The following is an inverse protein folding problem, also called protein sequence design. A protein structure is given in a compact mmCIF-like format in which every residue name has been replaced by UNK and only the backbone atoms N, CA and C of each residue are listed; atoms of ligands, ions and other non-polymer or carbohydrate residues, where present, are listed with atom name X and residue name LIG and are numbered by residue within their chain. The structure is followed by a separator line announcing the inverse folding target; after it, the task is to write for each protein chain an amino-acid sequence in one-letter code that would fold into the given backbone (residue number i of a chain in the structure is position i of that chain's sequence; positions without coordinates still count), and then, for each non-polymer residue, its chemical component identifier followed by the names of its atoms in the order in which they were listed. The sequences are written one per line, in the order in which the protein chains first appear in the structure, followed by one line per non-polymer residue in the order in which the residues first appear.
data_IF_271856841583
#
_entry.id   IF_271856841583
#
_cell.length_a   1.000
_cell.length_b   1.000
_cell.length_c   1.000
_cell.angle_alpha   90.00
_cell.angle_beta   90.00
_cell.angle_gamma   90.00
#
_symmetry.space_group_name_H-M   'P 1'
#
loop_
_entity.id
_entity.type
_entity.pdbx_description
1 polymer ?
#
# COMPACT_ATOMS: atom_id res chain seq x y z
N UNK A 1 38.14 11.79 -16.44
CA UNK A 1 37.21 11.35 -15.23
C UNK A 1 35.88 12.84 -14.96
N UNK A 2 34.78 12.17 -15.83
CA UNK A 2 33.53 13.26 -15.34
C UNK A 2 33.37 12.56 -14.10
N UNK A 3 33.21 13.04 -13.08
CA UNK A 3 31.89 12.75 -12.24
C UNK A 3 30.74 13.51 -12.06
N UNK A 4 30.08 12.41 -12.43
CA UNK A 4 28.75 12.67 -11.96
C UNK A 4 27.99 12.89 -10.89
N UNK A 5 28.41 13.83 -10.24
CA UNK A 5 27.64 14.32 -9.00
C UNK A 5 25.86 13.83 -9.14
N UNK A 6 25.73 13.00 -8.36
CA UNK A 6 24.44 12.89 -8.12
C UNK A 6 23.11 13.99 -7.51
N UNK A 7 21.90 13.92 -8.54
CA UNK A 7 21.32 15.19 -8.79
C UNK A 7 20.35 15.02 -7.59
N UNK A 8 20.27 15.91 -6.77
CA UNK A 8 19.65 15.86 -5.77
C UNK A 8 18.67 16.53 -5.87
N UNK A 9 17.24 15.73 -6.06
CA UNK A 9 15.91 15.90 -6.45
C UNK A 9 15.81 16.60 -5.18
N UNK A 10 15.16 17.57 -4.77
CA UNK A 10 14.89 18.30 -3.77
C UNK A 10 13.16 18.07 -3.97
N UNK A 11 12.75 17.30 -3.14
CA UNK A 11 11.16 17.09 -3.03
C UNK A 11 10.97 18.57 -3.17
N UNK A 12 9.50 18.45 -3.94
CA UNK A 12 8.90 19.79 -3.85
C UNK A 12 8.44 20.17 -3.03
N UNK A 13 8.91 21.08 -1.64
CA UNK A 13 8.27 21.45 -0.43
C UNK A 13 6.72 21.63 -0.57
N UNK A 14 5.86 22.23 -1.24
CA UNK A 14 5.51 22.31 -1.86
C UNK A 14 3.87 21.14 -2.05
N UNK A 15 4.30 20.27 -2.46
CA UNK A 15 3.70 18.78 -2.76
C UNK A 15 3.45 17.98 -1.23
N UNK A 16 4.04 18.55 0.04
CA UNK A 16 4.12 17.93 1.62
C UNK A 16 3.52 18.88 2.32
N UNK A 17 2.59 20.39 2.04
CA UNK A 17 2.29 21.12 2.88
C UNK A 17 0.67 20.65 3.08
N UNK A 18 -0.01 20.88 4.74
CA UNK A 18 -0.90 20.28 4.76
C UNK A 18 -2.15 20.49 3.95
N UNK A 19 -3.15 19.44 3.48
CA UNK A 19 -4.03 19.78 2.37
C UNK A 19 -3.93 19.81 1.62
N UNK A 20 -2.48 19.42 1.20
CA UNK A 20 -2.14 19.25 -0.49
C UNK A 20 -2.49 17.47 -0.71
N UNK A 21 -3.70 17.26 -1.52
CA UNK A 21 -3.85 16.03 -1.71
C UNK A 21 -4.02 15.76 -3.15
N UNK A 22 -2.47 15.17 -4.02
CA UNK A 22 -2.69 15.03 -5.34
C UNK A 22 -2.18 13.52 -5.31
N UNK A 23 -2.52 13.15 -6.44
CA UNK A 23 -1.62 11.91 -7.27
C UNK A 23 -0.07 12.16 -7.75
N UNK A 24 0.54 13.77 -7.20
CA UNK A 24 1.32 14.00 -7.62
C UNK A 24 2.72 13.86 -5.87
N UNK A 25 1.67 14.26 -4.67
CA UNK A 25 1.92 13.97 -3.19
C UNK A 25 2.13 11.91 -2.99
N UNK A 26 1.31 11.55 -3.59
CA UNK A 26 1.37 9.92 -3.46
C UNK A 26 2.43 9.05 -4.83
N UNK A 27 2.45 10.01 -5.91
CA UNK A 27 3.55 9.15 -6.77
C UNK A 27 5.06 9.54 -6.55
N UNK A 28 5.46 10.82 -5.59
CA UNK A 28 6.44 11.22 -4.80
C UNK A 28 6.74 9.96 -3.43
N UNK A 29 5.72 9.86 -3.32
CA UNK A 29 6.30 8.75 -1.82
C UNK A 29 6.09 7.18 -2.54
N UNK A 30 5.52 7.22 -3.73
CA UNK A 30 5.36 5.66 -4.17
C UNK A 30 7.09 4.97 -5.21
N UNK A 31 7.75 6.70 -5.67
CA UNK A 31 8.64 6.54 -5.85
C UNK A 31 10.02 6.45 -4.93
N UNK A 32 9.71 6.77 -4.04
CA UNK A 32 10.66 6.89 -2.90
C UNK A 32 11.50 8.07 -2.60
N UNK A 33 10.83 9.46 -3.44
CA UNK A 33 11.79 10.62 -3.25
C UNK A 33 11.11 11.29 -2.58
N UNK A 34 9.82 10.76 -1.27
CA UNK A 34 9.28 11.77 -0.84
C UNK A 34 9.45 10.78 0.87
N UNK A 35 10.04 10.87 2.08
CA UNK A 35 10.63 9.46 2.70
C UNK A 35 9.85 10.19 4.26
N UNK A 36 9.99 11.42 4.47
CA UNK A 36 9.23 12.16 5.66
C UNK A 36 7.92 11.65 5.84
N UNK A 37 7.69 11.14 7.27
CA UNK A 37 6.41 10.72 7.35
C UNK A 37 6.22 9.26 6.66
N UNK A 38 7.25 8.22 6.44
CA UNK A 38 7.39 7.13 6.03
C UNK A 38 7.98 6.26 6.53
N UNK A 39 7.54 4.89 7.30
CA UNK A 39 8.18 4.52 8.03
C UNK A 39 8.20 2.64 8.31
N UNK A 40 9.39 1.63 7.76
CA UNK A 40 9.39 0.69 7.11
C UNK A 40 8.69 -0.19 8.30
N UNK A 41 7.93 -1.11 7.83
CA UNK A 41 6.91 -2.04 8.99
C UNK A 41 7.61 -3.82 8.73
N UNK A 42 7.94 -4.18 9.86
CA UNK A 42 8.44 -5.50 9.73
C UNK A 42 7.87 -6.50 10.80
N UNK A 43 6.65 -6.03 11.88
CA UNK A 43 6.09 -6.29 12.48
C UNK A 43 5.03 -5.26 13.06
N UNK A 44 4.42 -6.04 13.51
CA UNK A 44 3.17 -5.11 14.25
C UNK A 44 3.12 -4.21 15.21
N UNK A 45 3.97 -4.61 15.83
CA UNK A 45 4.83 -3.05 17.10
C UNK A 45 5.02 -2.11 15.66
N UNK A 46 5.74 -1.95 14.96
CA UNK A 46 6.06 -0.95 14.17
C UNK A 46 4.61 -0.10 13.60
N UNK A 47 3.46 -0.65 13.15
CA UNK A 47 2.00 -0.24 13.41
C UNK A 47 1.57 0.35 14.53
N UNK A 48 1.25 -0.82 15.60
CA UNK A 48 0.66 -1.01 16.91
C UNK A 48 1.24 0.10 17.75
N UNK A 49 2.28 0.61 17.84
CA UNK A 49 2.87 1.58 19.23
C UNK A 49 2.77 2.97 18.36
N UNK A 50 2.33 3.47 17.23
CA UNK A 50 1.75 4.87 17.19
C UNK A 50 0.71 5.15 17.46
N UNK A 51 -0.27 4.55 18.59
CA UNK A 51 -1.80 4.59 18.74
C UNK A 51 -1.88 4.21 20.72
N UNK A 52 -2.05 4.50 21.08
CA UNK A 52 -2.83 4.93 22.41
C UNK A 52 -3.67 3.65 22.85
N UNK A 53 -4.11 2.91 21.93
CA UNK A 53 -5.35 1.23 21.95
C UNK A 53 -4.33 0.49 21.28
N UNK A 54 -2.85 0.09 21.59
CA UNK A 54 -2.24 -0.80 21.23
C UNK A 54 -2.48 -2.27 21.52
N UNK A 55 -2.53 -2.35 22.57
CA UNK A 55 -3.06 -3.56 22.80
C UNK A 55 -4.31 -4.59 22.35
N UNK A 56 -4.89 -3.54 21.79
CA UNK A 56 -6.31 -4.18 20.55
C UNK A 56 -5.78 -4.42 19.33
N UNK A 57 -4.63 -4.64 19.06
CA UNK A 57 -3.79 -5.03 18.18
C UNK A 57 -3.20 -6.79 18.07
N UNK A 58 -3.05 -6.71 19.35
CA UNK A 58 -2.55 -8.34 19.93
C UNK A 58 -3.11 -9.36 19.39
N UNK A 59 -4.16 -9.72 19.09
CA UNK A 59 -5.01 -10.80 18.51
C UNK A 59 -4.47 -10.92 17.03
N UNK A 60 -4.28 -9.73 16.58
CA UNK A 60 -4.26 -9.89 15.41
C UNK A 60 -2.43 -10.28 14.91
N UNK A 61 -1.74 -10.31 15.94
CA UNK A 61 -0.07 -9.99 15.63
C UNK A 61 0.46 -11.53 14.61
N UNK A 62 0.02 -12.63 14.98
CA UNK A 62 0.18 -13.30 14.50
C UNK A 62 0.05 -13.79 12.66
N UNK A 63 -1.38 -13.44 12.74
CA UNK A 63 -1.72 -13.27 10.99
C UNK A 63 -0.64 -12.05 10.43
N UNK A 64 -0.67 -10.77 10.87
CA UNK A 64 -0.06 -9.54 10.61
C UNK A 64 1.67 -9.60 10.54
N UNK A 65 2.17 -10.48 11.36
CA UNK A 65 3.54 -10.78 11.06
C UNK A 65 3.84 -11.89 10.14
N UNK A 66 2.72 -13.10 9.74
CA UNK A 66 3.02 -13.70 8.86
C UNK A 66 2.73 -13.39 7.43
N UNK A 67 1.34 -12.41 7.48
CA UNK A 67 1.23 -11.37 6.32
C UNK A 67 3.03 -10.71 5.66
N UNK A 68 3.40 -9.77 6.67
CA UNK A 68 4.74 -9.22 6.33
C UNK A 68 6.29 -10.14 5.76
N UNK A 69 6.04 -10.97 6.73
CA UNK A 69 6.96 -12.31 6.34
C UNK A 69 7.33 -12.54 4.96
N UNK A 70 5.65 -12.86 4.62
CA UNK A 70 5.13 -13.59 3.35
C UNK A 70 5.83 -12.64 2.32
N UNK A 71 5.05 -11.21 2.19
CA UNK A 71 5.50 -10.25 1.54
C UNK A 71 7.07 -9.97 1.28
N UNK A 72 8.03 -10.37 2.27
CA UNK A 72 9.31 -9.54 2.53
C UNK A 72 9.66 -10.82 1.92
N UNK A 73 9.46 -12.18 1.32
CA UNK A 73 10.26 -13.10 1.13
C UNK A 73 9.73 -13.08 -0.96
N UNK A 74 9.16 -12.33 -0.96
CA UNK A 74 8.77 -12.21 -2.43
C UNK A 74 9.10 -10.63 -2.67
N UNK A 75 10.05 -10.32 -2.13
CA UNK A 75 10.81 -9.00 -2.01
C UNK A 75 9.96 -8.18 -2.10
N UNK A 76 8.65 -7.74 -1.32
CA UNK A 76 7.62 -6.26 -1.29
C UNK A 76 7.98 -5.93 0.28
N UNK A 77 8.09 -4.99 0.03
CA UNK A 77 8.47 -3.94 1.37
C UNK A 77 7.12 -3.37 2.14
N UNK A 78 6.97 -2.92 2.99
CA UNK A 78 5.51 -3.00 3.77
C UNK A 78 5.99 -1.62 4.46
N UNK A 79 4.83 -0.44 4.25
CA UNK A 79 5.56 1.23 5.17
C UNK A 79 4.14 1.45 5.39
N UNK A 80 4.33 2.65 6.90
CA UNK A 80 3.36 2.78 7.06
C UNK A 80 3.40 4.49 6.95
N UNK A 81 2.75 5.16 6.71
CA UNK A 81 2.72 6.72 5.71
C UNK A 81 1.73 8.10 6.15
N UNK A 82 1.80 8.88 6.41
CA UNK A 82 1.68 10.15 6.73
C UNK A 82 0.67 10.30 5.63
N UNK A 83 -0.82 10.84 6.31
CA UNK A 83 -2.17 11.04 5.16
C UNK A 83 -1.44 11.89 4.41
N UNK A 84 -0.99 12.81 4.23
CA UNK A 84 -0.61 13.92 3.52
C UNK A 84 0.02 13.04 1.98
N UNK A 85 0.15 11.89 1.96
CA UNK A 85 0.40 11.07 0.62
C UNK A 85 -0.42 10.68 -0.21
N UNK A 86 -1.54 10.69 0.46
CA UNK A 86 -2.94 9.66 0.11
C UNK A 86 -4.19 11.27 -0.47
N UNK A 87 -4.89 10.38 -1.58
CA UNK A 87 -5.59 10.83 -1.97
C UNK A 87 -6.74 10.78 -0.97
N UNK A 88 -7.73 11.62 -0.96
CA UNK A 88 -8.90 11.58 0.54
C UNK A 88 -9.58 10.13 0.41
N UNK A 89 -9.76 9.29 1.75
CA UNK A 89 -10.35 7.97 1.87
C UNK A 89 -9.46 7.24 1.13
N UNK A 90 -8.51 7.32 0.88
CA UNK A 90 -7.35 6.15 0.43
C UNK A 90 -6.55 5.43 2.01
N UNK A 91 -6.94 4.39 2.07
CA UNK A 91 -6.66 3.83 3.24
C UNK A 91 -5.14 3.07 3.28
N UNK A 92 -4.38 2.52 2.11
CA UNK A 92 -3.80 1.63 1.69
C UNK A 92 -3.34 1.94 -0.11
N UNK A 93 -2.37 1.36 -0.64
CA UNK A 93 -1.80 1.21 -1.79
C UNK A 93 -0.64 0.27 -2.07
N UNK A 94 -0.63 -0.77 -3.26
CA UNK A 94 0.34 -1.73 -3.36
C UNK A 94 0.92 -1.14 -4.84
N UNK A 95 2.37 -0.99 -5.14
CA UNK A 95 2.81 -0.07 -5.87
C UNK A 95 3.61 -1.20 -6.48
N UNK A 96 2.90 -1.68 -7.84
CA UNK A 96 3.88 -3.01 -9.06
C UNK A 96 5.02 -2.74 -9.13
N UNK A 97 5.23 -1.28 -9.50
CA UNK A 97 6.63 -1.24 -10.24
C UNK A 97 7.81 -0.82 -9.25
N UNK A 98 7.52 -0.61 -8.07
CA UNK A 98 8.24 -0.77 -6.91
C UNK A 98 8.68 -1.62 -5.86
N UNK A 99 7.33 -2.56 -6.13
CA UNK A 99 6.96 -3.44 -5.04
C UNK A 99 6.69 -2.92 -3.65
N UNK A 100 6.33 -1.57 -3.40
CA UNK A 100 6.33 -1.39 -2.49
C UNK A 100 4.58 -1.11 -2.09
N UNK A 101 4.54 -1.55 -0.80
CA UNK A 101 3.14 -1.72 -0.07
C UNK A 101 2.93 -0.55 1.34
N UNK A 102 2.07 0.34 0.91
CA UNK A 102 1.98 1.51 2.24
C UNK A 102 0.59 1.44 2.58
N UNK A 103 0.62 1.71 3.89
CA UNK A 103 -0.87 1.97 5.04
C UNK A 103 -0.53 3.06 4.90
N UNK A 104 -2.04 3.89 5.22
CA UNK A 104 -2.21 5.45 5.15
C UNK A 104 -2.45 5.16 6.87
N UNK A 105 -1.57 5.90 7.91
CA UNK A 105 -1.15 5.81 9.18
C UNK A 105 -2.43 6.10 9.75
N UNK A 106 -3.27 7.47 9.37
CA UNK A 106 -4.58 7.81 10.06
C UNK A 106 -5.85 6.59 9.99
N UNK A 107 -5.47 5.71 9.20
CA UNK A 107 -6.69 5.28 9.25
C UNK A 107 -6.40 3.63 10.10
N UNK A 108 -5.01 2.98 9.97
CA UNK A 108 -4.83 2.36 10.37
C UNK A 108 -4.31 2.24 11.90
N UNK A 109 -5.78 2.98 12.92
CA UNK A 109 -5.84 3.19 14.51
C UNK A 109 -6.94 1.74 15.08
N UNK A 110 -7.03 1.38 13.59
CA UNK A 110 -8.09 0.44 14.04
C UNK A 110 -7.52 -0.82 13.37
N UNK A 111 -7.51 -1.98 14.49
CA UNK A 111 -7.08 -2.96 14.14
C UNK A 111 -7.45 -3.48 13.05
N UNK A 112 -9.22 -3.76 12.75
CA UNK A 112 -10.01 -4.43 11.80
C UNK A 112 -9.19 -3.98 10.57
N UNK A 113 -9.53 -2.85 10.65
CA UNK A 113 -8.80 -2.04 9.04
C UNK A 113 -7.75 -2.36 8.97
N UNK A 114 -6.52 -1.94 9.75
CA UNK A 114 -5.52 -2.36 9.23
C UNK A 114 -5.45 -3.90 8.66
N UNK A 115 -6.35 -5.20 9.05
CA UNK A 115 -6.04 -6.43 9.14
C UNK A 115 -6.87 -6.53 7.08
N UNK A 116 -8.30 -5.78 7.25
CA UNK A 116 -8.63 -5.45 5.93
C UNK A 116 -7.57 -5.06 5.01
N UNK A 117 -7.39 -4.18 5.24
CA UNK A 117 -6.23 -3.30 4.27
C UNK A 117 -4.97 -4.28 4.36
N UNK A 118 -4.50 -4.41 5.00
CA UNK A 118 -3.31 -5.85 4.71
C UNK A 118 -3.44 -6.89 3.70
N UNK A 119 -5.33 -7.57 3.44
CA UNK A 119 -5.57 -8.53 3.04
C UNK A 119 -5.72 -8.16 1.83
N UNK A 120 -6.61 -6.72 1.48
CA UNK A 120 -6.92 -6.01 0.51
C UNK A 120 -5.39 -5.94 -0.87
N UNK A 121 -4.49 -5.24 -0.68
CA UNK A 121 -2.98 -4.92 -0.82
C UNK A 121 -2.04 -6.14 -0.92
N UNK A 122 -2.22 -6.96 0.54
CA UNK A 122 -1.77 -8.38 -0.17
C UNK A 122 -2.06 -9.05 -1.00
N UNK A 123 -3.12 -8.85 -1.35
CA UNK A 123 -4.15 -9.54 -2.93
C UNK A 123 -3.12 -9.25 -4.07
N UNK A 124 -3.32 -8.18 -4.01
CA UNK A 124 -2.71 -7.04 -5.35
C UNK A 124 -1.49 -7.86 -5.60
N UNK A 125 -0.01 -7.78 -4.16
CA UNK A 125 0.62 -8.32 -3.98
C UNK A 125 0.94 -9.81 -4.79
N UNK A 126 0.55 -10.62 -4.30
CA UNK A 126 0.07 -11.74 -5.01
C UNK A 126 -0.15 -12.17 -6.08
N UNK A 127 -1.22 -11.28 -6.85
CA UNK A 127 -1.48 -11.23 -8.13
C UNK A 127 -0.83 -10.34 -8.93
N UNK A 128 0.25 -10.01 -8.64
CA UNK A 128 1.58 -9.17 -9.21
C UNK A 128 2.93 -10.55 -8.98
N UNK A 129 2.63 -11.59 -8.22
CA UNK A 129 3.52 -12.63 -8.26
C UNK A 129 3.49 -13.48 -9.21
N UNK A 130 1.82 -13.42 -9.50
CA UNK A 130 1.54 -14.92 -10.21
C UNK A 130 0.98 -14.09 -11.63
N UNK A 131 1.60 -13.00 -12.32
CA UNK A 131 1.42 -12.23 -13.07
C UNK A 131 2.99 -12.89 -13.78
N UNK A 132 4.16 -13.74 -13.23
CA UNK A 132 5.55 -14.60 -13.88
C UNK A 132 6.40 -13.68 -12.64
N UNK A 133 6.72 -12.48 -12.44
CA UNK A 133 7.62 -12.04 -11.38
C UNK A 133 7.18 -10.42 -11.02
N UNK A 134 7.70 -10.48 -9.65
CA UNK A 134 7.21 -9.06 -9.18
C UNK A 134 8.00 -8.03 -9.75
N UNK A 135 8.88 -7.94 -10.97
CA UNK A 135 9.82 -7.18 -11.75
C UNK A 135 9.00 -6.31 -12.49
N UNK A 136 7.72 -6.78 -13.28
CA UNK A 136 7.32 -5.74 -13.71
C UNK A 136 5.69 -5.37 -13.10
N UNK A 137 4.85 -4.73 -14.32
CA UNK A 137 3.88 -3.93 -14.11
C UNK A 137 2.40 -4.49 -14.39
N UNK A 138 2.28 -5.94 -14.38
CA UNK A 138 1.06 -6.90 -14.77
C UNK A 138 0.57 -7.46 -13.16
N UNK A 139 -0.55 -7.64 -13.57
CA UNK A 139 -1.42 -8.19 -12.21
C UNK A 139 -2.19 -9.21 -12.87
N UNK A 140 -1.95 -10.54 -12.65
CA UNK A 140 -2.81 -11.79 -12.70
C UNK A 140 -4.22 -11.12 -12.55
N UNK A 141 -5.06 -12.07 -13.34
CA UNK A 141 -6.39 -12.01 -13.36
C UNK A 141 -6.56 -13.45 -13.08
N UNK A 142 -6.96 -13.81 -11.95
CA UNK A 142 -6.86 -14.72 -10.68
C UNK A 142 -8.55 -15.53 -11.07
N UNK A 143 -9.37 -14.75 -11.54
CA UNK A 143 -10.76 -15.43 -12.09
C UNK A 143 -11.09 -14.65 -12.98
N UNK A 144 -11.53 -15.22 -14.30
CA UNK A 144 -12.37 -14.51 -14.76
C UNK A 144 -13.79 -13.98 -14.54
N UNK A 145 -14.46 -12.41 -14.31
CA UNK A 145 -15.04 -11.82 -14.11
C UNK A 145 -16.76 -12.40 -14.57
N UNK A 146 -16.60 -13.28 -15.26
CA UNK A 146 -18.03 -13.96 -15.69
C UNK A 146 -18.23 -15.04 -14.58
N UNK A 147 -16.97 -15.83 -13.91
CA UNK A 147 -17.12 -16.42 -12.98
C UNK A 147 -17.56 -15.82 -11.28
N UNK A 148 -17.29 -14.96 -10.91
CA UNK A 148 -16.94 -14.05 -10.12
C UNK A 148 -18.87 -14.12 -9.15
N UNK A 149 -18.99 -14.49 -8.77
CA UNK A 149 -20.42 -14.59 -7.97
C UNK A 149 -21.22 -12.82 -8.15
N UNK A 150 -22.72 -13.10 -8.76
CA UNK A 150 -22.76 -11.69 -8.96
C UNK A 150 -22.71 -10.63 -7.41
N UNK A 151 -22.63 -10.96 -6.60
CA UNK A 151 -22.69 -9.95 -5.19
C UNK A 151 -21.42 -9.56 -4.94
N UNK A 152 -20.25 -10.21 -5.29
CA UNK A 152 -19.24 -9.79 -5.50
C UNK A 152 -18.81 -8.61 -6.38
N UNK A 153 -19.30 -8.93 -7.95
CA UNK A 153 -18.90 -8.01 -8.81
C UNK A 153 -19.61 -7.03 -8.60
N UNK A 154 -21.02 -6.98 -7.84
CA UNK A 154 -21.54 -5.86 -7.76
C UNK A 154 -20.43 -5.01 -6.39
N UNK A 155 -20.36 -5.53 -5.49
CA UNK A 155 -19.44 -5.14 -4.30
C UNK A 155 -18.19 -3.99 -4.67
N UNK A 156 -17.27 -5.04 -5.67
CA UNK A 156 -15.81 -4.32 -6.77
C UNK A 156 -16.14 -3.42 -7.33
N UNK A 157 -17.40 -3.39 -7.99
CA UNK A 157 -17.56 -2.41 -9.02
C UNK A 157 -18.12 -0.77 -8.48
N UNK A 158 -18.68 -0.99 -6.82
CA UNK A 158 -19.21 0.01 -6.42
C UNK A 158 -17.50 0.62 -5.61
N UNK A 159 -16.62 -0.35 -5.20
CA UNK A 159 -15.37 0.43 -4.66
C UNK A 159 -14.71 0.73 -5.20
N UNK A 160 -14.67 0.49 -6.79
CA UNK A 160 -13.76 0.44 -7.95
C UNK A 160 -14.25 1.47 -8.96
N UNK A 161 -15.42 2.05 -8.13
CA UNK A 161 -16.07 3.05 -9.13
C UNK A 161 -15.59 4.10 -9.89
N UNK A 162 -14.37 4.38 -9.83
CA UNK A 162 -13.99 5.68 -9.94
C UNK A 162 -12.26 5.47 -10.81
N UNK A 163 -12.35 3.65 -10.68
CA UNK A 163 -11.57 3.08 -11.33
C UNK A 163 -11.36 1.63 -11.80
N UNK A 164 -12.22 1.30 -12.66
CA UNK A 164 -13.17 -0.04 -12.95
C UNK A 164 -11.98 -0.70 -13.47
N UNK A 165 -11.02 -0.23 -14.24
CA UNK A 165 -9.61 -1.07 -14.62
C UNK A 165 -9.21 -1.67 -13.44
N UNK A 166 -8.70 -1.22 -12.56
CA UNK A 166 -7.87 -1.98 -11.80
C UNK A 166 -8.57 -2.65 -10.76
N UNK A 167 -9.70 -3.15 -11.34
CA UNK A 167 -10.50 -4.40 -9.93
C UNK A 167 -9.84 -5.44 -9.66
N UNK A 168 -9.70 -6.28 -8.92
CA UNK A 168 -8.88 -7.19 -9.05
C UNK A 168 -9.98 -8.30 -9.07
N UNK A 169 -10.38 -8.82 -9.98
CA UNK A 169 -10.87 -9.86 -10.46
C UNK A 169 -9.91 -11.14 -10.32
#
# INVERSE_FOLDING_TARGET
AFTLLPAIVFANEEKLKDGFYSFDAMGCMLLRECTEGVEPVVSLLDVSHNYENWEKFTPYATEFNAMVGSLSRVGVKVFLADEKYFPVGHRGVYHTVSNNFFLNKTYMRRPSVLMSVMRHEGWHAAQDCMAGTIDNSMIAIIMPEEKVPALWQEIAEDTYKHAPSVIPW
#
